data_IF_684528921660
#
_entry.id   IF_684528921660
#
_cell.length_a   1.000
_cell.length_b   1.000
_cell.length_c   1.000
_cell.angle_alpha   90.00
_cell.angle_beta   90.00
_cell.angle_gamma   90.00
#
_symmetry.space_group_name_H-M   'P 1'
#
loop_
_entity.id
_entity.type
_entity.pdbx_description
1 polymer ?
#
# COMPACT_ATOMS: atom_id res chain seq x y z
N UNK A 1 -11.93 -20.02 -12.87
CA UNK A 1 -11.80 -18.45 -12.51
C UNK A 1 -11.69 -17.38 -13.37
N UNK A 2 -12.57 -16.76 -13.86
CA UNK A 2 -12.71 -15.50 -14.95
C UNK A 2 -11.00 -14.73 -14.65
N UNK A 3 -10.18 -15.14 -15.80
CA UNK A 3 -8.88 -14.32 -15.92
C UNK A 3 -9.17 -12.51 -15.44
N UNK A 4 -8.36 -12.58 -14.43
CA UNK A 4 -8.45 -11.17 -13.86
C UNK A 4 -7.35 -9.81 -14.75
N UNK A 5 -7.31 -8.88 -15.17
CA UNK A 5 -6.68 -9.01 -15.98
C UNK A 5 -5.93 -7.13 -15.44
N UNK A 6 -4.83 -7.24 -14.99
CA UNK A 6 -4.40 -6.29 -14.06
C UNK A 6 -3.79 -5.44 -15.00
N UNK A 7 -4.86 -3.70 -14.77
CA UNK A 7 -4.71 -2.40 -15.67
C UNK A 7 -3.61 -1.62 -15.53
N UNK A 8 -2.45 -2.32 -16.09
CA UNK A 8 -1.26 -1.43 -15.73
C UNK A 8 -1.79 -1.08 -17.52
N UNK A 9 -1.67 0.76 -17.83
CA UNK A 9 -2.14 1.48 -18.83
C UNK A 9 -0.65 0.72 -19.97
N UNK A 10 -1.05 1.07 -21.32
CA UNK A 10 0.37 0.85 -22.03
C UNK A 10 1.46 1.71 -21.27
N UNK A 11 2.83 1.53 -21.79
CA UNK A 11 3.77 2.54 -20.82
C UNK A 11 3.88 3.49 -22.25
N UNK A 12 3.98 5.21 -21.71
CA UNK A 12 4.99 5.75 -22.62
C UNK A 12 5.85 5.54 -22.86
N UNK A 13 6.10 5.24 -24.26
CA UNK A 13 7.89 4.93 -24.06
C UNK A 13 8.66 5.97 -24.50
N UNK A 14 8.06 7.19 -24.87
CA UNK A 14 8.89 8.51 -25.38
C UNK A 14 9.64 9.25 -23.75
N UNK A 15 9.04 8.97 -22.24
CA UNK A 15 9.87 9.40 -21.76
C UNK A 15 9.99 8.52 -20.37
N UNK A 16 10.72 7.94 -19.67
CA UNK A 16 10.77 7.72 -18.25
C UNK A 16 10.05 7.96 -17.16
N UNK A 17 8.87 7.92 -16.81
CA UNK A 17 7.98 8.15 -15.84
C UNK A 17 8.42 7.02 -14.38
N UNK A 18 9.15 7.63 -13.56
CA UNK A 18 9.86 6.21 -12.93
C UNK A 18 8.55 6.17 -11.40
N UNK A 19 7.48 7.60 -11.36
CA UNK A 19 6.42 6.97 -11.01
C UNK A 19 6.83 7.80 -9.49
N UNK A 20 5.95 8.03 -8.26
CA UNK A 20 6.36 8.28 -6.99
C UNK A 20 7.52 7.75 -6.48
N UNK A 21 7.88 6.78 -6.86
CA UNK A 21 9.11 5.81 -6.72
C UNK A 21 9.78 4.91 -7.82
N UNK A 22 11.24 5.37 -7.93
CA UNK A 22 11.91 4.76 -8.88
C UNK A 22 12.56 3.34 -7.99
N UNK A 23 13.31 2.43 -9.36
CA UNK A 23 13.57 1.50 -9.01
C UNK A 23 14.64 1.23 -8.28
N UNK A 24 15.56 2.44 -7.85
CA UNK A 24 16.93 2.68 -6.97
C UNK A 24 15.84 2.75 -5.40
N UNK A 25 14.60 3.18 -5.41
CA UNK A 25 14.08 3.23 -4.02
C UNK A 25 14.37 2.69 -3.12
N UNK A 26 13.66 2.68 -1.81
CA UNK A 26 13.69 1.68 -0.96
C UNK A 26 12.21 1.18 -0.70
N UNK A 27 11.28 1.91 -1.11
CA UNK A 27 9.85 1.22 -1.50
C UNK A 27 9.90 0.40 -2.73
N UNK A 28 10.57 0.42 -3.91
CA UNK A 28 10.44 -0.52 -4.82
C UNK A 28 11.39 -1.64 -4.44
N UNK A 29 13.01 -1.41 -3.41
CA UNK A 29 13.54 -2.84 -2.89
C UNK A 29 12.47 -3.38 -2.17
N UNK A 30 11.87 -2.79 -1.22
CA UNK A 30 10.94 -4.08 0.10
C UNK A 30 9.89 -4.20 -0.76
N UNK A 31 9.07 -3.47 -1.72
CA UNK A 31 8.23 -4.05 -2.17
C UNK A 31 7.80 -4.85 -2.91
N UNK A 32 8.82 -4.84 -3.87
CA UNK A 32 9.11 -6.06 -4.68
C UNK A 32 9.35 -7.29 -4.53
N UNK A 33 10.09 -7.82 -3.02
CA UNK A 33 10.19 -8.85 -2.34
C UNK A 33 9.08 -9.80 -2.11
N UNK A 34 9.38 -10.60 -1.84
CA UNK A 34 8.27 -11.99 -1.66
C UNK A 34 7.64 -11.51 -0.07
N UNK A 35 8.81 -11.27 0.76
CA UNK A 35 8.57 -10.71 1.97
C UNK A 35 7.34 -9.76 2.20
N UNK A 36 7.06 -8.59 1.34
CA UNK A 36 5.93 -8.06 1.29
C UNK A 36 4.84 -8.77 1.31
N UNK A 37 4.69 -9.45 0.58
CA UNK A 37 3.22 -10.68 0.92
C UNK A 37 3.15 -10.76 2.80
N UNK A 38 3.95 -11.33 3.31
CA UNK A 38 4.15 -11.42 4.92
C UNK A 38 3.61 -9.89 5.51
N UNK A 39 4.56 -8.96 5.28
CA UNK A 39 4.46 -7.86 5.37
C UNK A 39 3.03 -6.81 5.34
N UNK A 40 2.15 -7.16 4.03
CA UNK A 40 0.91 -6.94 3.96
C UNK A 40 0.04 -7.69 5.01
N UNK A 41 0.33 -9.16 5.05
CA UNK A 41 -0.76 -9.92 6.39
C UNK A 41 -0.89 -9.51 7.80
N UNK A 42 0.73 -8.98 7.90
CA UNK A 42 0.91 -8.80 9.39
C UNK A 42 -0.15 -7.17 9.44
N UNK A 43 0.28 -5.81 8.50
CA UNK A 43 -0.18 -5.12 8.23
C UNK A 43 -1.21 -5.30 8.39
N UNK A 44 -2.13 -5.96 7.85
CA UNK A 44 -4.14 -5.98 7.93
C UNK A 44 -4.08 -6.60 9.00
N UNK A 45 -3.62 -7.16 10.23
CA UNK A 45 -3.75 -7.73 11.54
C UNK A 45 -3.40 -6.95 12.28
N UNK A 46 -2.64 -5.88 12.37
CA UNK A 46 -2.33 -4.47 13.01
C UNK A 46 -3.43 -3.44 12.95
N UNK A 47 -3.54 -3.17 11.79
CA UNK A 47 -4.78 -2.46 11.43
C UNK A 47 -6.23 -2.67 11.74
N UNK A 48 -6.29 -3.78 11.42
CA UNK A 48 -7.25 -4.24 12.56
C UNK A 48 -7.57 -4.53 13.82
N UNK A 49 -6.83 -3.41 15.14
CA UNK A 49 -6.51 -3.63 16.09
C UNK A 49 -7.11 -2.19 16.83
N UNK A 50 -7.12 -0.96 15.58
CA UNK A 50 -8.10 -0.03 15.79
C UNK A 50 -9.55 -0.10 15.66
N UNK A 51 -10.15 0.17 16.92
CA UNK A 51 -11.55 0.17 16.54
C UNK A 51 -12.67 1.07 16.27
N UNK A 52 -12.32 1.88 15.78
CA UNK A 52 -13.35 2.77 15.07
C UNK A 52 -13.07 2.43 13.55
N UNK A 53 -11.59 2.39 13.35
CA UNK A 53 -11.47 2.08 11.74
C UNK A 53 -12.20 0.95 11.55
N UNK A 54 -12.28 -0.03 12.63
CA UNK A 54 -13.00 -1.30 12.33
C UNK A 54 -14.46 -1.05 11.93
N UNK A 55 -15.03 -0.70 13.50
CA UNK A 55 -16.15 0.02 12.65
C UNK A 55 -16.68 0.73 11.47
N UNK A 56 -15.78 1.28 10.83
CA UNK A 56 -15.73 1.87 9.48
C UNK A 56 -15.81 0.65 8.57
N UNK A 57 -14.55 -0.31 8.61
CA UNK A 57 -14.89 -1.11 7.70
C UNK A 57 -16.17 -2.12 8.22
N UNK A 58 -16.30 -2.51 9.18
CA UNK A 58 -17.72 -3.22 9.19
C UNK A 58 -19.07 -2.70 8.68
N UNK A 59 -19.26 -1.20 8.68
CA UNK A 59 -20.10 -0.39 8.15
C UNK A 59 -20.50 -0.72 6.58
N UNK A 60 -19.24 -0.59 5.70
CA UNK A 60 -19.11 -0.14 4.75
C UNK A 60 -18.36 -0.85 3.72
N UNK A 61 -18.17 -2.69 3.98
CA UNK A 61 -17.30 -3.66 3.57
C UNK A 61 -17.94 -4.84 3.58
N UNK A 62 -18.21 -5.47 2.80
CA UNK A 62 -18.76 -6.87 2.22
C UNK A 62 -17.15 -7.83 2.50
N UNK A 63 -16.69 -7.44 3.87
CA UNK A 63 -15.17 -8.24 3.75
C UNK A 63 -15.09 -9.87 4.34
N UNK A 64 -16.67 -10.17 4.88
CA UNK A 64 -16.79 -11.53 5.46
C UNK A 64 -17.26 -12.39 4.70
N UNK A 65 -17.72 -11.76 2.82
CA UNK A 65 -18.15 -12.35 1.91
C UNK A 65 -16.99 -12.62 0.60
N UNK A 66 -16.44 -11.24 0.48
CA UNK A 66 -15.31 -10.89 -0.57
C UNK A 66 -13.98 -10.76 0.22
N UNK A 67 -13.76 -11.36 0.90
CA UNK A 67 -11.84 -11.37 1.53
C UNK A 67 -11.34 -10.95 0.59
N UNK A 68 -10.81 -12.06 -0.13
CA UNK A 68 -9.99 -11.99 -0.67
C UNK A 68 -9.99 -11.14 -2.12
N UNK A 69 -10.84 -10.13 -2.62
CA UNK A 69 -11.35 -9.51 -3.41
C UNK A 69 -10.98 -7.90 -2.32
N UNK A 70 -11.04 -7.88 -1.09
CA UNK A 70 -11.02 -6.80 -0.64
C UNK A 70 -9.23 -6.81 -0.76
N UNK A 71 -8.43 -7.55 -0.12
CA UNK A 71 -7.40 -8.18 -0.24
C UNK A 71 -6.22 -7.64 -1.28
N UNK A 72 -6.77 -8.10 -2.91
CA UNK A 72 -6.59 -7.86 -3.28
C UNK A 72 -6.25 -6.52 -4.42
N UNK A 73 -7.77 -5.40 -4.05
CA UNK A 73 -7.67 -4.13 -4.17
C UNK A 73 -6.67 -3.28 -3.59
N UNK A 74 -6.53 -3.64 -2.28
CA UNK A 74 -5.46 -3.04 -1.69
C UNK A 74 -4.33 -3.35 -1.99
N UNK A 75 -3.57 -4.60 -2.24
CA UNK A 75 -2.52 -5.09 -2.88
C UNK A 75 -2.03 -4.57 -3.94
N UNK A 76 -3.29 -4.18 -5.16
CA UNK A 76 -3.53 -3.34 -6.56
C UNK A 76 -2.99 -1.95 -6.62
N UNK A 77 -4.16 -1.13 -5.14
CA UNK A 77 -3.48 0.33 -4.85
C UNK A 77 -1.98 0.03 -4.47
N UNK A 78 -1.68 -0.30 -3.39
CA UNK A 78 0.20 -0.44 -2.94
C UNK A 78 0.83 -0.44 -4.68
N UNK A 79 0.78 -1.87 -5.63
CA UNK A 79 1.38 -1.88 -6.69
C UNK A 79 1.18 -0.65 -7.53
N UNK A 80 -0.04 0.07 -7.44
CA UNK A 80 0.04 1.05 -8.70
C UNK A 80 0.75 2.18 -7.72
N UNK A 81 0.22 2.30 -6.86
CA UNK A 81 1.35 3.33 -5.95
C UNK A 81 3.02 3.90 -5.81
N UNK A 82 3.17 2.34 -6.17
CA UNK A 82 4.64 1.90 -5.61
C UNK A 82 5.31 1.24 -7.02
N UNK A 83 4.88 1.34 -7.82
CA UNK A 83 5.21 0.66 -9.16
C UNK A 83 4.61 1.64 -10.91
N UNK A 84 3.27 2.32 -10.21
CA UNK A 84 2.69 2.70 -11.65
C UNK A 84 3.82 4.27 -11.62
N UNK A 85 3.33 4.62 -12.90
CA UNK A 85 3.75 5.90 -13.36
C UNK A 85 2.75 7.18 -12.08
N UNK A 86 3.40 8.24 -12.32
CA UNK A 86 2.73 9.17 -11.42
C UNK A 86 1.55 9.63 -11.53
N UNK A 87 1.18 9.89 -12.64
CA UNK A 87 -0.44 10.15 -12.91
C UNK A 87 -1.39 8.63 -12.42
N UNK A 88 -1.06 7.25 -12.74
CA UNK A 88 -1.50 6.35 -11.73
C UNK A 88 -1.79 6.51 -11.04
N UNK A 89 -0.64 6.48 -10.08
CA UNK A 89 -0.38 6.70 -8.86
C UNK A 89 -1.31 8.01 -8.05
N UNK A 90 -1.23 9.04 -7.99
CA UNK A 90 -2.14 10.40 -8.23
C UNK A 90 -3.35 9.98 -8.27
N UNK A 91 -3.83 9.41 -9.71
CA UNK A 91 -5.37 9.12 -9.57
C UNK A 91 -5.89 8.13 -9.08
N UNK A 92 -5.26 7.03 -8.50
CA UNK A 92 -5.73 6.31 -7.68
C UNK A 92 -5.69 6.45 -5.98
N UNK A 93 -4.91 7.58 -5.92
CA UNK A 93 -4.76 8.36 -4.50
C UNK A 93 -5.91 9.53 -4.03
N UNK A 94 -6.30 10.02 -5.36
CA UNK A 94 -7.47 10.82 -5.17
C UNK A 94 -8.75 10.13 -5.46
N UNK A 95 -9.00 8.92 -5.98
CA UNK A 95 -10.38 7.80 -5.81
C UNK A 95 -10.20 7.20 -4.08
N UNK A 96 -9.18 6.49 -3.86
CA UNK A 96 -9.45 6.29 -2.51
C UNK A 96 -9.49 7.92 -1.30
N UNK A 97 -9.08 8.84 -1.34
CA UNK A 97 -8.92 9.68 -0.57
C UNK A 97 -10.81 10.24 -0.89
N UNK A 98 -11.09 10.41 -1.80
CA UNK A 98 -12.80 10.73 -2.51
C UNK A 98 -13.77 9.34 -1.62
N UNK A 99 -13.56 8.36 -1.41
CA UNK A 99 -14.06 7.00 -0.93
C UNK A 99 -14.17 7.23 0.32
N UNK A 100 -12.82 7.52 1.15
CA UNK A 100 -12.64 7.98 2.36
C UNK A 100 -13.20 9.27 3.32
N UNK A 101 -13.51 10.09 2.15
CA UNK A 101 -14.18 11.33 2.66
C UNK A 101 -15.59 11.24 2.38
N UNK A 102 -16.52 10.51 1.67
CA UNK A 102 -17.37 10.30 1.68
C UNK A 102 -18.31 9.19 2.76
N UNK A 103 -16.98 8.57 3.16
CA UNK A 103 -17.54 7.55 3.87
C UNK A 103 -17.11 7.79 5.44
N UNK A 104 -16.48 9.14 5.54
CA UNK A 104 -16.14 9.74 6.85
C UNK A 104 -15.53 9.00 7.19
N UNK A 105 -14.23 8.28 6.91
CA UNK A 105 -13.58 7.22 7.18
C UNK A 105 -11.68 7.94 6.89
N UNK A 106 -11.24 9.41 6.86
CA UNK A 106 -10.62 10.15 6.45
C UNK A 106 -9.99 10.82 7.50
N UNK A 107 -10.34 10.48 8.93
CA UNK A 107 -9.86 11.21 10.28
C UNK A 107 -8.40 11.34 10.71
N UNK A 108 -7.50 12.03 10.71
CA UNK A 108 -5.89 12.17 10.30
C UNK A 108 -5.27 10.91 11.19
N UNK A 109 -6.00 10.87 12.33
CA UNK A 109 -5.66 9.87 13.40
C UNK A 109 -5.18 8.68 12.93
N UNK A 110 -6.41 7.83 12.12
CA UNK A 110 -6.72 6.62 11.65
C UNK A 110 -6.23 6.69 10.22
N UNK A 111 -5.94 7.35 9.66
CA UNK A 111 -4.87 7.32 8.42
C UNK A 111 -3.76 6.76 9.07
N UNK A 112 -3.37 7.38 9.84
CA UNK A 112 -1.40 7.68 10.14
C UNK A 112 -1.88 6.38 10.97
N UNK A 113 -2.69 5.96 11.78
CA UNK A 113 -2.57 4.44 12.15
C UNK A 113 -2.62 3.49 11.39
N UNK A 114 -3.34 3.24 10.05
CA UNK A 114 -3.00 2.47 8.89
C UNK A 114 -1.68 2.29 8.21
N UNK A 115 -1.00 3.88 7.95
CA UNK A 115 0.22 4.15 7.13
C UNK A 115 0.82 3.57 7.92
N UNK A 116 1.54 3.91 9.18
CA UNK A 116 2.09 3.56 10.03
C UNK A 116 2.29 2.34 10.10
N UNK A 117 1.53 1.52 10.76
CA UNK A 117 1.14 -0.49 10.39
C UNK A 117 1.39 -0.65 9.46
N UNK A 118 1.09 0.03 7.65
CA UNK A 118 1.34 -1.00 6.85
C UNK A 118 3.54 -0.38 6.60
N UNK A 119 3.65 0.33 7.12
CA UNK A 119 5.32 0.98 6.82
C UNK A 119 5.88 0.41 7.86
N UNK A 120 5.77 -0.10 9.02
CA UNK A 120 6.18 -1.13 9.91
C UNK A 120 6.46 -2.80 9.39
N UNK A 121 5.01 -2.88 9.06
CA UNK A 121 5.40 -4.17 8.79
C UNK A 121 5.82 -4.75 7.62
N UNK A 122 5.77 -3.76 6.87
CA UNK A 122 6.55 -3.64 5.41
C UNK A 122 8.39 -3.79 5.48
N UNK A 123 8.50 -3.01 6.51
CA UNK A 123 10.33 -2.84 7.29
C UNK A 123 10.60 -3.72 8.02
N UNK A 124 9.57 -4.31 8.79
CA UNK A 124 10.37 -5.74 9.87
C UNK A 124 9.96 -6.83 9.13
N UNK A 125 9.05 -7.29 8.10
CA UNK A 125 8.84 -8.06 7.58
C UNK A 125 10.38 -8.22 6.29
N UNK A 126 10.53 -7.46 5.77
CA UNK A 126 11.76 -7.29 4.89
C UNK A 126 13.34 -7.82 6.03
N UNK A 127 13.42 -7.17 6.84
CA UNK A 127 14.25 -7.09 7.94
C UNK A 127 14.69 -8.71 8.43
N UNK A 128 13.56 -9.39 9.28
CA UNK A 128 13.07 -10.48 9.58
C UNK A 128 13.33 -11.41 8.25
N UNK A 129 13.14 -11.31 7.39
CA UNK A 129 12.93 -12.54 5.99
C UNK A 129 14.54 -12.58 5.79
N UNK A 130 15.19 -11.56 5.80
CA UNK A 130 17.02 -11.75 5.86
C UNK A 130 17.57 -10.70 5.23
N UNK A 131 16.71 -9.56 4.91
CA UNK A 131 17.06 -8.61 3.79
C UNK A 131 17.93 -7.63 4.32
N UNK A 132 19.31 -7.76 4.14
CA UNK A 132 20.38 -6.79 4.73
C UNK A 132 19.88 -5.09 4.72
N UNK A 133 19.14 -4.50 5.18
CA UNK A 133 18.86 -3.09 5.22
C UNK A 133 19.56 -2.67 6.26
N UNK A 134 20.33 -1.77 5.73
CA UNK A 134 21.21 -0.63 7.47
C UNK A 134 20.40 0.36 7.92
N UNK A 135 20.39 0.96 9.10
CA UNK A 135 19.79 1.92 9.61
C UNK A 135 19.05 2.71 8.93
N UNK A 136 20.06 3.27 8.06
CA UNK A 136 20.02 4.49 6.69
C UNK A 136 19.17 3.81 5.90
N UNK A 137 19.29 3.00 5.70
CA UNK A 137 18.21 2.40 4.19
C UNK A 137 16.90 2.23 4.91
N UNK A 138 16.52 1.73 6.05
CA UNK A 138 15.44 1.63 6.74
C UNK A 138 15.00 3.76 7.09
N UNK A 139 15.11 4.22 7.44
CA UNK A 139 15.24 5.55 7.71
C UNK A 139 15.03 6.29 6.43
N UNK A 140 15.58 5.84 5.14
CA UNK A 140 15.06 6.31 3.79
C UNK A 140 13.51 5.92 3.30
N UNK A 141 13.42 4.33 3.73
CA UNK A 141 12.12 3.90 3.07
C UNK A 141 11.03 4.74 4.31
N UNK A 142 10.90 5.05 5.50
CA UNK A 142 10.18 5.44 6.15
C UNK A 142 9.98 7.26 5.73
N UNK A 143 11.11 7.60 4.63
CA UNK A 143 10.97 9.37 4.14
C UNK A 143 10.39 9.02 3.03
N UNK A 144 10.43 8.05 2.45
CA UNK A 144 9.55 7.88 1.24
C UNK A 144 8.29 7.54 1.27
N UNK A 145 7.98 6.98 2.81
CA UNK A 145 6.15 6.80 2.69
C UNK A 145 5.33 8.14 3.11
N UNK A 146 6.17 8.72 3.86
CA UNK A 146 6.00 9.80 3.94
C UNK A 146 5.08 10.74 2.17
N UNK A 147 5.77 10.58 0.94
CA UNK A 147 5.49 10.87 0.33
C UNK A 147 3.97 9.95 -1.07
N UNK A 148 4.01 8.89 -0.01
CA UNK A 148 2.81 7.81 -0.67
C UNK A 148 1.30 8.18 -0.46
#
# INVERSE_FOLDING_TARGET
MPERKFAFGEPDVLTPDPGLFGPDSMSWRIHSDPSATVGGIRALLLQGLHPEAMAGVEAHSIYREDPWGRLFRTAEYIAVITFGTKAEANSAAEKVRAIHHRLKLDKPEWLLWVHAGFTDSMLECAIRSGMSITSEQADTYVKEQVIA
#
